data_IF_945506296569
#
_entry.id   IF_945506296569
#
_cell.length_a   1.000
_cell.length_b   1.000
_cell.length_c   1.000
_cell.angle_alpha   90.00
_cell.angle_beta   90.00
_cell.angle_gamma   90.00
#
_symmetry.space_group_name_H-M   'P 1'
#
loop_
_entity.id
_entity.type
_entity.pdbx_description
1 polymer ?
#
# COMPACT_ATOMS: atom_id res chain seq x y z
N UNK A 1 -0.41 -18.72 -13.34
CA UNK A 1 -0.07 -19.79 -11.85
C UNK A 1 0.96 -19.67 -11.47
N UNK A 2 1.35 -19.30 -10.09
CA UNK A 2 2.43 -19.69 -9.42
C UNK A 2 2.65 -21.31 -9.81
N UNK A 3 3.84 -21.38 -9.68
CA UNK A 3 4.17 -23.05 -10.37
C UNK A 3 3.41 -23.69 -9.99
N UNK A 4 3.68 -23.99 -8.57
CA UNK A 4 2.61 -24.70 -7.65
C UNK A 4 1.07 -24.97 -8.01
N UNK A 5 0.56 -24.10 -8.31
CA UNK A 5 -0.90 -24.10 -8.55
C UNK A 5 -1.07 -25.19 -9.86
N UNK A 6 0.01 -24.94 -10.91
CA UNK A 6 -0.01 -25.66 -12.06
C UNK A 6 0.63 -26.89 -12.11
N UNK A 7 1.21 -27.28 -10.77
CA UNK A 7 1.55 -28.39 -10.83
C UNK A 7 0.47 -29.66 -10.05
N UNK A 8 -0.77 -29.26 -9.49
CA UNK A 8 -1.58 -29.61 -8.71
C UNK A 8 -2.53 -30.36 -9.68
N UNK A 9 -3.01 -31.42 -9.75
CA UNK A 9 -3.76 -32.09 -10.04
C UNK A 9 -5.23 -31.64 -9.88
N UNK A 10 -5.81 -30.80 -8.57
CA UNK A 10 -7.18 -30.06 -8.39
C UNK A 10 -7.29 -29.07 -9.93
N UNK A 11 -6.00 -28.28 -10.55
CA UNK A 11 -6.59 -27.52 -10.92
C UNK A 11 -5.74 -27.62 -12.46
N UNK A 12 -5.93 -29.02 -12.90
CA UNK A 12 -5.61 -29.38 -14.84
C UNK A 12 -7.02 -28.97 -15.57
N UNK A 13 -7.88 -29.13 -14.86
CA UNK A 13 -9.60 -29.11 -15.71
C UNK A 13 -9.83 -27.57 -16.13
N UNK A 14 -8.67 -26.73 -15.16
CA UNK A 14 -8.80 -25.46 -15.06
C UNK A 14 -7.98 -24.48 -15.79
N UNK A 15 -7.00 -25.19 -16.34
CA UNK A 15 -5.76 -24.48 -17.06
C UNK A 15 -5.75 -23.27 -17.74
N UNK A 16 -6.68 -23.54 -18.58
CA UNK A 16 -7.35 -22.69 -19.96
C UNK A 16 -8.02 -21.62 -19.43
N UNK A 17 -9.06 -22.00 -18.22
CA UNK A 17 -9.68 -20.42 -17.78
C UNK A 17 -9.11 -19.90 -16.56
N UNK A 18 -7.42 -19.81 -16.31
CA UNK A 18 -6.73 -18.73 -16.10
C UNK A 18 -5.78 -18.43 -16.57
N UNK A 19 -5.85 -17.12 -16.67
CA UNK A 19 -4.90 -16.19 -17.20
C UNK A 19 -3.56 -16.05 -16.56
N UNK A 20 -2.44 -16.63 -16.82
CA UNK A 20 -0.94 -16.49 -16.68
C UNK A 20 -0.24 -15.73 -17.46
N UNK A 21 0.02 -14.27 -17.37
CA UNK A 21 1.00 -13.64 -17.85
C UNK A 21 2.02 -13.69 -17.14
N UNK A 22 3.31 -13.42 -18.21
CA UNK A 22 4.51 -13.14 -17.44
C UNK A 22 4.98 -11.93 -17.73
N UNK A 23 4.61 -11.58 -16.33
CA UNK A 23 5.52 -9.88 -15.97
C UNK A 23 6.73 -9.36 -15.92
N UNK A 24 7.81 -9.13 -16.32
CA UNK A 24 8.98 -8.39 -15.63
C UNK A 24 9.08 -6.85 -15.79
N UNK A 25 8.66 -6.73 -14.60
CA UNK A 25 9.42 -5.17 -14.07
C UNK A 25 10.31 -4.30 -14.24
N UNK A 26 11.58 -5.47 -14.60
CA UNK A 26 12.75 -5.07 -13.96
C UNK A 26 13.45 -5.13 -15.59
N UNK A 27 13.03 -5.15 -16.45
CA UNK A 27 13.32 -5.16 -17.46
C UNK A 27 12.20 -3.64 -18.61
N UNK A 28 12.67 -3.19 -19.70
CA UNK A 28 11.86 -2.15 -20.71
C UNK A 28 10.54 -2.15 -20.68
N UNK A 29 9.74 -0.81 -20.38
CA UNK A 29 8.04 -0.76 -20.30
C UNK A 29 7.66 -1.35 -21.37
N UNK A 30 8.25 -1.63 -22.66
CA UNK A 30 7.75 -2.15 -23.78
C UNK A 30 6.95 -3.64 -23.26
N UNK A 31 7.93 -4.87 -22.19
CA UNK A 31 7.74 -6.05 -22.09
C UNK A 31 6.29 -6.02 -21.23
N UNK A 32 5.48 -5.13 -20.70
CA UNK A 32 4.98 -4.76 -19.99
C UNK A 32 3.37 -4.32 -21.14
N UNK A 33 3.92 -3.53 -21.69
CA UNK A 33 2.39 -3.25 -22.70
C UNK A 33 2.18 -4.54 -23.25
N UNK A 34 2.90 -5.16 -23.98
CA UNK A 34 2.55 -6.22 -24.73
C UNK A 34 2.00 -7.43 -24.57
N UNK A 35 2.48 -7.80 -23.02
CA UNK A 35 1.65 -9.04 -22.41
C UNK A 35 0.62 -8.40 -21.59
N UNK A 36 0.36 -7.30 -21.44
CA UNK A 36 -1.23 -6.89 -20.89
C UNK A 36 -1.76 -6.82 -21.94
N UNK A 37 -1.42 -6.40 -23.27
CA UNK A 37 -2.46 -6.28 -24.40
C UNK A 37 -2.87 -7.66 -25.02
N UNK A 38 -2.04 -8.46 -25.11
CA UNK A 38 -2.15 -9.95 -25.32
C UNK A 38 -3.40 -10.86 -24.11
N UNK A 39 -2.95 -10.42 -22.83
CA UNK A 39 -3.64 -10.42 -21.90
C UNK A 39 -5.24 -10.00 -22.06
N UNK A 40 -5.66 -8.83 -22.20
CA UNK A 40 -6.88 -8.29 -22.68
C UNK A 40 -7.38 -9.12 -23.71
N UNK A 41 -6.59 -8.90 -25.16
CA UNK A 41 -6.69 -9.81 -26.47
C UNK A 41 -7.31 -11.41 -26.41
N UNK A 42 -6.70 -11.97 -25.25
CA UNK A 42 -7.14 -12.98 -24.84
C UNK A 42 -8.51 -13.27 -24.29
N UNK A 43 -8.67 -12.25 -23.38
CA UNK A 43 -10.75 -12.19 -22.80
C UNK A 43 -11.41 -11.64 -23.70
N UNK A 44 -10.89 -11.67 -24.64
CA UNK A 44 -12.21 -10.98 -25.77
C UNK A 44 -11.79 -9.55 -26.38
N UNK A 45 -11.10 -8.86 -25.91
CA UNK A 45 -10.96 -7.35 -25.99
C UNK A 45 -10.51 -6.84 -27.14
N UNK A 46 -11.18 -6.02 -27.57
CA UNK A 46 -10.79 -5.48 -28.66
C UNK A 46 -9.18 -4.95 -28.69
N UNK A 47 -7.91 -5.36 -29.86
CA UNK A 47 -6.56 -4.25 -29.23
C UNK A 47 -6.77 -3.33 -29.60
N UNK A 48 -7.16 -2.41 -29.92
CA UNK A 48 -7.33 -1.24 -30.05
C UNK A 48 -8.25 -0.44 -28.60
N UNK A 49 -8.63 -1.12 -28.32
CA UNK A 49 -9.54 -0.46 -26.77
C UNK A 49 -8.79 -0.90 -25.96
N UNK A 50 -7.97 -1.92 -25.95
CA UNK A 50 -6.79 -2.18 -24.89
C UNK A 50 -5.72 -1.39 -24.59
N UNK A 51 -5.17 -1.04 -25.98
CA UNK A 51 -4.43 0.10 -26.81
C UNK A 51 -4.63 1.32 -25.62
N UNK A 52 -5.62 1.52 -26.12
CA UNK A 52 -6.09 3.28 -25.61
C UNK A 52 -6.26 3.19 -23.86
N UNK A 53 -6.60 1.69 -23.47
CA UNK A 53 -6.98 1.41 -21.69
C UNK A 53 -5.64 1.31 -21.24
N UNK A 54 -4.42 0.74 -21.75
CA UNK A 54 -3.06 0.58 -21.17
C UNK A 54 -2.63 2.30 -20.82
N UNK A 55 -3.13 2.93 -22.17
CA UNK A 55 -2.49 4.14 -22.03
C UNK A 55 -2.80 5.33 -21.38
N UNK A 56 -4.17 5.49 -21.33
CA UNK A 56 -4.64 5.83 -20.37
C UNK A 56 -4.88 5.58 -18.93
N UNK A 57 -3.89 4.19 -18.30
CA UNK A 57 -4.22 3.77 -17.09
C UNK A 57 -2.76 4.26 -16.45
N UNK A 58 -1.95 4.26 -17.62
CA UNK A 58 -0.12 4.87 -17.31
C UNK A 58 -0.19 6.18 -17.12
N UNK A 59 -1.11 7.18 -17.74
CA UNK A 59 -1.46 8.32 -18.11
C UNK A 59 -1.59 8.71 -16.37
N UNK A 60 -2.74 8.27 -16.26
CA UNK A 60 -3.18 8.05 -14.74
C UNK A 60 -2.52 7.79 -13.63
N UNK A 61 -1.47 6.70 -13.94
CA UNK A 61 -0.49 6.35 -13.00
C UNK A 61 0.91 7.25 -12.66
N UNK A 62 1.05 8.10 -13.52
CA UNK A 62 1.75 9.03 -14.00
C UNK A 62 1.43 10.42 -13.26
N UNK A 63 0.43 10.41 -13.45
CA UNK A 63 -0.21 11.52 -12.66
C UNK A 63 -0.66 11.74 -11.14
N UNK A 64 -1.05 10.31 -11.04
CA UNK A 64 -1.32 10.23 -9.49
C UNK A 64 0.37 10.03 -8.42
N UNK A 65 0.93 9.65 -9.30
CA UNK A 65 2.59 9.36 -8.72
C UNK A 65 3.03 11.04 -8.78
N UNK A 66 2.66 12.09 -9.12
CA UNK A 66 2.92 13.74 -9.62
C UNK A 66 2.73 14.22 -8.30
N UNK A 67 1.42 14.03 -8.53
CA UNK A 67 0.28 15.00 -7.42
C UNK A 67 0.55 14.11 -6.07
N UNK A 68 0.73 12.77 -5.72
CA UNK A 68 1.55 12.36 -4.65
C UNK A 68 2.58 13.01 -3.93
N UNK A 69 3.41 13.00 -4.99
CA UNK A 69 4.83 13.86 -4.44
C UNK A 69 4.97 15.11 -4.54
N UNK A 70 3.79 15.58 -5.13
CA UNK A 70 3.75 16.94 -4.71
C UNK A 70 2.97 17.58 -3.60
N UNK A 71 1.71 16.75 -3.09
CA UNK A 71 1.02 16.46 -1.77
C UNK A 71 2.29 16.53 -0.75
N UNK A 72 3.16 15.87 -0.76
CA UNK A 72 4.07 15.34 0.04
C UNK A 72 5.42 16.73 0.21
N UNK A 73 5.71 17.28 -0.81
CA UNK A 73 6.45 18.46 -0.90
C UNK A 73 5.85 20.05 -0.36
N UNK A 74 5.03 19.62 0.21
CA UNK A 74 3.67 20.56 -0.01
C UNK A 74 3.77 20.34 1.94
N UNK A 75 2.79 19.02 1.95
CA UNK A 75 3.09 18.82 3.57
C UNK A 75 4.42 19.25 4.02
N UNK A 76 5.77 18.41 3.99
CA UNK A 76 6.26 19.07 4.47
C UNK A 76 7.34 20.27 4.64
N UNK A 77 6.93 21.42 3.61
CA UNK A 77 6.86 22.70 3.59
C UNK A 77 6.14 23.58 4.65
N UNK A 78 5.32 22.95 4.72
CA UNK A 78 3.30 23.19 5.64
C UNK A 78 4.44 23.20 7.10
N UNK A 79 4.73 22.10 7.06
CA UNK A 79 5.75 21.56 8.63
C UNK A 79 6.80 22.18 8.83
N UNK A 80 7.84 22.43 8.29
CA UNK A 80 9.12 23.27 8.09
C UNK A 80 8.71 24.91 8.49
N UNK A 81 7.61 25.07 7.74
CA UNK A 81 6.87 26.56 8.13
C UNK A 81 6.48 26.82 9.57
N UNK A 82 5.45 25.58 9.89
CA UNK A 82 4.73 25.98 11.23
C UNK A 82 5.18 25.35 12.36
N UNK A 83 6.44 24.57 12.00
CA UNK A 83 7.29 23.89 13.32
C UNK A 83 6.58 23.11 13.83
N UNK A 84 5.45 22.31 13.44
CA UNK A 84 4.13 21.47 13.88
C UNK A 84 5.33 20.20 13.61
N UNK A 85 5.18 19.42 14.24
CA UNK A 85 5.95 17.88 14.63
C UNK A 85 5.17 17.19 13.41
N UNK A 86 6.12 16.24 12.69
CA UNK A 86 5.26 15.11 11.39
C UNK A 86 6.09 14.04 12.07
N UNK A 87 4.76 12.76 11.86
CA UNK A 87 5.78 11.10 11.10
C UNK A 87 5.69 10.58 10.14
N UNK A 88 7.26 10.14 9.82
CA UNK A 88 7.18 9.52 8.56
C UNK A 88 7.26 8.41 8.56
N UNK A 89 5.99 7.56 7.99
CA UNK A 89 5.55 6.19 7.60
C UNK A 89 6.34 5.64 6.88
N UNK A 90 7.91 4.60 7.53
CA UNK A 90 8.38 4.17 6.81
C UNK A 90 8.03 3.05 6.78
N UNK A 91 8.73 1.93 5.40
CA UNK A 91 8.48 0.22 5.40
C UNK A 91 7.85 -0.01 3.98
N UNK A 92 7.04 -1.04 3.35
CA UNK A 92 7.19 -1.43 2.33
C UNK A 92 5.96 -1.12 1.87
N UNK A 93 5.31 -0.85 0.54
CA UNK A 93 3.88 -0.76 0.63
C UNK A 93 2.65 -1.38 0.71
N UNK A 94 3.14 -2.28 1.19
CA UNK A 94 2.03 -3.49 1.25
C UNK A 94 2.43 -3.75 2.83
N UNK A 95 2.77 -3.13 3.70
CA UNK A 95 2.62 -3.00 5.72
C UNK A 95 2.22 -2.01 5.85
N UNK A 96 2.21 -1.10 4.63
CA UNK A 96 1.79 0.85 5.78
C UNK A 96 0.48 1.33 4.46
N UNK A 97 0.00 0.71 3.29
CA UNK A 97 -1.34 0.99 2.57
C UNK A 97 -2.44 -0.20 3.02
N UNK A 98 -2.11 -1.51 3.37
CA UNK A 98 -2.77 -2.40 3.50
C UNK A 98 -3.41 -2.02 4.89
N UNK A 99 -4.63 -1.41 5.16
CA UNK A 99 -5.37 -1.38 6.36
C UNK A 99 -5.58 -3.25 7.20
N UNK A 100 -5.65 -3.94 6.70
CA UNK A 100 -5.92 -5.09 7.39
C UNK A 100 -4.52 -5.96 8.12
N UNK A 101 -3.28 -5.26 6.86
CA UNK A 101 -1.60 -5.58 7.63
C UNK A 101 -1.45 -4.53 8.78
N UNK A 102 -1.89 -3.04 8.52
CA UNK A 102 -1.27 -2.12 9.21
C UNK A 102 -2.09 -1.50 10.08
N UNK A 103 -3.06 -2.71 11.10
CA UNK A 103 -4.38 -2.24 11.59
C UNK A 103 -4.37 -0.75 11.61
N UNK A 104 -4.49 0.15 9.87
CA UNK A 104 -4.59 1.07 9.64
C UNK A 104 -4.26 2.26 10.66
N UNK A 105 -3.08 2.02 11.48
CA UNK A 105 -1.90 2.78 12.20
C UNK A 105 -2.14 4.19 12.22
N UNK A 106 -1.95 4.31 10.63
CA UNK A 106 -1.15 5.95 9.89
C UNK A 106 -2.78 6.69 10.55
N UNK A 107 -4.40 5.86 10.01
CA UNK A 107 -5.57 6.41 10.17
C UNK A 107 -6.04 6.79 11.86
N UNK A 108 -5.71 5.84 12.44
CA UNK A 108 -5.56 6.10 13.86
C UNK A 108 -4.91 7.23 14.51
N UNK A 109 -3.23 7.12 13.75
CA UNK A 109 -2.95 8.22 14.43
C UNK A 109 -3.02 9.87 13.95
N UNK A 110 -3.83 9.72 12.98
CA UNK A 110 -4.35 10.58 12.45
C UNK A 110 -5.83 11.05 13.13
N UNK A 111 -6.73 10.60 13.18
CA UNK A 111 -7.49 10.61 13.42
C UNK A 111 -8.24 10.67 15.15
N UNK A 112 -7.14 9.93 15.61
CA UNK A 112 -7.33 9.81 17.48
C UNK A 112 -6.34 10.52 17.81
N UNK A 113 -5.06 11.53 17.68
CA UNK A 113 -4.18 12.35 17.98
C UNK A 113 -3.95 13.35 17.30
N UNK A 114 -4.35 13.67 15.89
CA UNK A 114 -4.21 14.39 15.23
C UNK A 114 -3.11 14.66 14.91
N UNK A 115 -1.74 13.78 14.41
CA UNK A 115 -1.00 13.53 14.52
C UNK A 115 -0.68 14.04 12.49
N UNK A 116 0.52 14.94 12.27
CA UNK A 116 0.82 15.06 11.07
C UNK A 116 1.61 14.04 10.30
N UNK A 117 0.82 12.90 9.70
CA UNK A 117 1.22 11.48 9.14
C UNK A 117 1.83 11.57 7.66
N UNK A 118 3.16 11.18 7.07
CA UNK A 118 3.71 11.41 5.79
C UNK A 118 3.91 10.28 5.58
N UNK A 119 3.90 9.51 4.54
CA UNK A 119 4.23 8.37 3.85
C UNK A 119 5.21 8.00 3.44
N UNK A 120 5.99 7.22 2.85
CA UNK A 120 7.29 7.10 2.73
C UNK A 120 7.55 7.73 0.77
N UNK A 121 6.52 6.84 0.43
CA UNK A 121 5.95 6.66 -1.34
C UNK A 121 5.75 8.56 -1.29
N UNK A 122 5.44 9.28 -0.60
CA UNK A 122 5.01 10.53 -0.97
C UNK A 122 6.54 11.83 -0.84
N UNK A 123 7.25 11.24 -0.27
CA UNK A 123 8.51 11.89 -0.07
C UNK A 123 9.39 11.85 -1.56
N UNK A 124 10.43 12.51 -1.46
CA UNK A 124 11.14 13.32 -2.68
C UNK A 124 12.60 12.35 -2.33
N UNK A 125 12.55 11.31 -2.18
CA UNK A 125 13.44 10.24 -1.65
C UNK A 125 14.39 10.07 -3.21
N UNK A 126 14.36 9.68 -4.01
CA UNK A 126 14.59 9.38 -5.51
C UNK A 126 16.13 9.25 -5.66
N UNK A 127 16.76 10.67 -5.52
CA UNK A 127 18.26 11.10 -5.77
C UNK A 127 18.69 11.39 -4.68
N UNK A 128 18.64 10.43 -3.65
CA UNK A 128 18.93 11.06 -2.02
C UNK A 128 20.43 9.41 -2.28
N UNK A 129 21.62 9.71 -2.31
CA UNK A 129 22.77 8.84 -2.13
C UNK A 129 22.77 8.45 -0.72
N UNK A 130 22.91 7.09 -0.50
CA UNK A 130 23.07 6.23 0.90
C UNK A 130 24.22 5.48 1.30
N UNK A 131 25.12 5.46 -0.08
CA UNK A 131 26.13 4.51 -0.32
C UNK A 131 27.05 4.47 0.59
N UNK A 132 27.19 5.52 1.31
CA UNK A 132 28.34 6.22 2.76
C UNK A 132 27.32 4.80 4.16
N UNK A 133 26.14 4.75 3.54
CA UNK A 133 26.20 3.83 5.04
C UNK A 133 25.81 2.57 4.78
N UNK A 134 24.98 2.00 3.35
CA UNK A 134 25.61 1.03 2.86
C UNK A 134 25.90 0.49 1.35
N UNK A 135 27.16 0.60 0.82
CA UNK A 135 27.82 0.28 -0.75
C UNK A 135 26.59 -0.17 -1.84
N UNK A 136 26.57 -1.67 -1.01
CA UNK A 136 25.26 -2.36 -2.13
C UNK A 136 24.16 -2.78 -1.24
N UNK A 137 23.39 -1.49 -1.18
CA UNK A 137 21.64 -1.52 -0.49
C UNK A 137 21.14 -2.19 -2.02
N UNK A 138 21.06 -3.20 -2.37
CA UNK A 138 20.66 -3.94 -3.32
C UNK A 138 19.00 -3.99 -3.30
N UNK A 139 18.32 -3.90 -1.98
CA UNK A 139 16.60 -3.53 -1.78
C UNK A 139 16.57 -2.34 -2.32
N UNK A 140 15.57 -2.66 -3.38
CA UNK A 140 15.13 -0.76 -3.31
C UNK A 140 14.09 0.11 -2.33
N UNK A 141 13.82 -0.61 -2.03
CA UNK A 141 12.65 -0.03 -0.76
C UNK A 141 13.71 -0.01 0.82
N UNK A 142 14.91 -0.55 0.40
CA UNK A 142 15.80 -0.49 1.62
C UNK A 142 16.34 1.20 1.04
N UNK A 143 17.24 1.01 -0.16
CA UNK A 143 17.75 2.56 -0.19
C UNK A 143 16.94 3.68 -0.27
N UNK A 144 15.23 3.50 -0.41
CA UNK A 144 14.12 4.46 -0.28
C UNK A 144 13.97 5.02 1.17
N UNK A 145 14.13 3.62 2.24
CA UNK A 145 13.90 4.12 3.86
C UNK A 145 14.94 4.76 4.39
N UNK A 146 16.43 4.04 4.18
CA UNK A 146 17.82 5.04 4.43
C UNK A 146 17.48 6.33 3.72
N UNK A 147 16.89 6.52 2.44
CA UNK A 147 16.97 7.71 1.90
C UNK A 147 16.09 9.00 3.12
N UNK A 148 14.72 8.51 3.39
CA UNK A 148 13.58 8.96 3.82
C UNK A 148 13.93 9.34 5.37
N UNK A 149 14.81 8.21 5.87
CA UNK A 149 15.89 8.66 7.20
C UNK A 149 16.60 9.70 7.11
N UNK A 150 17.30 9.67 6.17
CA UNK A 150 18.18 11.07 6.11
C UNK A 150 17.35 12.26 5.77
N UNK A 151 15.84 12.80 5.03
CA UNK A 151 15.45 13.23 5.26
C UNK A 151 14.95 14.00 6.10
N UNK A 152 14.61 12.53 7.26
CA UNK A 152 13.93 13.15 8.48
C UNK A 152 15.46 13.69 9.41
N UNK A 153 16.92 13.25 9.21
CA UNK A 153 17.51 13.90 9.87
C UNK A 153 17.82 15.59 9.51
N UNK A 154 17.88 15.88 8.67
CA UNK A 154 17.83 17.15 8.26
C UNK A 154 16.36 18.19 8.70
N UNK A 155 15.30 17.70 9.26
CA UNK A 155 13.87 18.28 9.64
C UNK A 155 14.38 17.86 11.68
N UNK A 156 14.24 18.61 12.30
CA UNK A 156 14.21 18.40 13.49
C UNK A 156 12.98 17.98 14.25
N UNK A 157 12.06 18.91 13.40
CA UNK A 157 10.90 18.08 13.59
C UNK A 157 10.05 16.85 13.16
N UNK A 158 10.42 16.63 12.21
CA UNK A 158 10.13 15.26 11.83
C UNK A 158 10.73 13.97 12.81
N UNK A 159 10.25 12.37 12.70
CA UNK A 159 9.91 11.58 13.52
C UNK A 159 9.95 10.04 12.35
N UNK A 160 10.42 8.94 12.38
CA UNK A 160 10.48 7.73 12.04
C UNK A 160 9.60 7.13 12.86
N UNK A 161 8.68 6.78 11.99
CA UNK A 161 7.75 5.17 12.30
C UNK A 161 8.18 4.04 11.23
N UNK A 162 8.81 3.67 11.89
CA UNK A 162 8.79 2.15 10.82
C UNK A 162 7.64 0.70 11.11
N UNK A 163 7.08 0.87 10.01
CA UNK A 163 6.17 -0.03 10.05
C UNK A 163 6.78 -1.68 8.74
N UNK A 164 7.22 -2.44 9.83
CA UNK A 164 7.54 -4.32 9.27
C UNK A 164 6.76 -4.48 9.71
N UNK A 165 7.15 -6.12 8.84
CA UNK A 165 6.48 -7.24 9.51
C UNK A 165 7.48 -8.51 10.35
N UNK A 166 6.86 -9.11 11.25
CA UNK A 166 8.01 -10.55 11.56
C UNK A 166 8.20 -11.31 10.30
N UNK A 167 9.83 -11.65 11.27
CA UNK A 167 10.36 -12.33 10.08
C UNK A 167 10.60 -11.83 8.81
N UNK A 168 10.37 -10.51 8.97
CA UNK A 168 11.05 -9.56 7.27
C UNK A 168 12.44 -9.60 7.60
N UNK A 169 13.21 -10.78 7.34
CA UNK A 169 14.43 -10.93 6.80
C UNK A 169 15.55 -9.94 5.83
N UNK A 170 14.77 -8.86 4.97
CA UNK A 170 15.33 -7.93 4.77
C UNK A 170 15.05 -6.41 5.22
N UNK A 171 13.90 -6.32 5.85
CA UNK A 171 14.05 -5.31 7.00
C UNK A 171 14.44 -5.65 8.15
N UNK A 172 15.57 -6.67 8.95
CA UNK A 172 15.91 -6.40 10.19
C UNK A 172 17.14 -6.17 9.59
N UNK A 173 17.54 -6.54 8.26
CA UNK A 173 19.08 -5.26 7.84
C UNK A 173 19.41 -4.36 7.93
N UNK A 174 18.23 -3.75 7.11
CA UNK A 174 18.11 -2.25 7.12
C UNK A 174 17.40 -1.33 7.82
N UNK A 175 16.71 -2.47 8.98
CA UNK A 175 16.60 -1.26 10.06
C UNK A 175 17.86 -0.55 10.69
N UNK A 176 18.92 -2.21 10.67
CA UNK A 176 20.46 -1.22 11.74
C UNK A 176 20.69 -0.05 10.97
N UNK A 177 20.54 0.14 10.08
CA UNK A 177 21.21 1.32 9.34
C UNK A 177 20.32 2.51 9.52
N UNK A 178 18.70 2.63 10.28
CA UNK A 178 18.22 3.62 10.00
C UNK A 178 18.46 4.53 11.06
N UNK A 179 19.04 3.99 12.07
CA UNK A 179 19.75 5.08 13.36
C UNK A 179 20.69 6.41 12.80
N UNK A 180 21.46 5.38 11.86
CA UNK A 180 22.56 6.12 11.52
C UNK A 180 21.83 7.30 10.25
N UNK A 181 21.28 6.49 9.52
CA UNK A 181 21.24 7.38 8.39
C UNK A 181 20.09 8.42 8.58
N UNK A 182 19.24 8.43 10.04
CA UNK A 182 18.22 9.17 10.80
C UNK A 182 19.20 10.55 11.58
N UNK A 183 20.64 10.68 11.77
CA UNK A 183 21.22 11.33 12.23
C UNK A 183 21.17 10.91 14.15
N UNK A 184 21.15 9.76 14.27
CA UNK A 184 21.02 9.31 15.28
C UNK A 184 19.72 9.39 16.11
N UNK A 185 18.55 9.98 15.20
CA UNK A 185 17.18 10.01 15.95
C UNK A 185 16.95 8.79 15.66
N UNK A 186 15.94 8.75 17.35
CA UNK A 186 14.98 7.47 17.82
C UNK A 186 13.76 7.83 17.22
N UNK A 187 13.53 6.10 16.56
CA UNK A 187 12.21 6.24 15.58
C UNK A 187 11.66 4.94 16.33
N UNK A 188 10.38 4.87 15.99
CA UNK A 188 9.14 3.88 16.40
C UNK A 188 9.53 2.79 15.50
N UNK A 189 9.54 1.38 15.80
CA UNK A 189 9.51 0.12 15.20
C UNK A 189 7.91 -0.14 15.78
N UNK A 190 7.23 -0.59 14.60
CA UNK A 190 6.08 -1.62 14.63
C UNK A 190 6.45 -2.97 14.07
N UNK A 191 5.94 -3.45 14.30
CA UNK A 191 6.09 -5.10 13.85
C UNK A 191 4.62 -5.55 13.79
N UNK A 192 4.20 -6.44 12.92
CA UNK A 192 2.73 -6.99 12.40
C UNK A 192 3.51 -8.25 12.43
N UNK A 193 2.34 -9.13 12.56
CA UNK A 193 2.67 -10.34 12.81
C UNK A 193 1.56 -11.33 12.26
N UNK A 194 0.77 -10.67 11.45
CA UNK A 194 -0.58 -11.46 11.47
C UNK A 194 -1.71 -11.35 12.07
N UNK A 195 -1.81 -11.00 13.74
CA UNK A 195 -2.25 -11.33 14.23
C UNK A 195 -2.94 -9.77 14.82
N UNK A 196 -4.45 -9.17 14.96
CA UNK A 196 -5.13 -8.32 15.40
C UNK A 196 -4.46 -7.84 17.01
N UNK A 197 -3.63 -7.70 17.00
CA UNK A 197 -3.20 -6.85 18.31
C UNK A 197 -3.40 -5.47 17.99
N UNK A 198 -4.31 -4.90 18.24
CA UNK A 198 -4.78 -3.22 17.83
C UNK A 198 -4.57 -2.78 18.99
N UNK A 199 -4.86 -2.88 20.14
CA UNK A 199 -4.40 -2.20 21.21
C UNK A 199 -3.22 -1.97 21.63
N UNK A 200 -2.63 -3.24 21.62
CA UNK A 200 -1.18 -3.39 21.86
C UNK A 200 0.07 -2.50 20.79
N UNK A 201 -0.36 -1.82 19.53
CA UNK A 201 0.24 -1.44 19.18
C UNK A 201 -0.50 0.49 18.77
N UNK A 202 -1.46 0.01 19.15
CA UNK A 202 -1.79 1.68 19.47
C UNK A 202 -0.84 2.22 20.82
N UNK A 203 -1.06 1.67 21.99
CA UNK A 203 -0.17 1.51 23.37
C UNK A 203 1.09 1.87 23.05
N UNK A 204 1.65 1.38 22.12
CA UNK A 204 3.22 1.77 21.37
C UNK A 204 3.42 3.20 20.83
N UNK A 205 2.45 3.08 19.87
CA UNK A 205 2.18 4.59 19.64
C UNK A 205 2.21 5.30 20.51
N UNK A 206 1.06 5.36 21.10
CA UNK A 206 1.11 6.91 22.31
C UNK A 206 2.22 6.95 23.32
N UNK A 207 2.89 6.00 23.59
CA UNK A 207 4.13 6.02 24.57
C UNK A 207 5.14 6.50 23.94
N UNK A 208 4.91 6.30 22.29
CA UNK A 208 6.41 7.00 21.82
C UNK A 208 5.83 8.55 21.39
N UNK A 209 4.68 9.14 21.26
CA UNK A 209 3.99 10.11 21.00
C UNK A 209 4.16 11.06 22.55
N UNK A 210 3.62 10.42 23.52
CA UNK A 210 4.15 11.07 25.15
C UNK A 210 5.67 11.15 24.78
N UNK A 211 6.35 10.37 24.60
CA UNK A 211 7.84 10.53 24.92
C UNK A 211 8.38 11.41 23.98
N UNK A 212 7.36 12.34 22.94
CA UNK A 212 8.17 12.97 21.99
C UNK A 212 7.49 14.59 22.41
N UNK A 213 6.22 14.64 23.47
CA UNK A 213 5.79 15.83 23.86
C UNK A 213 4.28 15.98 22.81
N UNK A 214 3.91 15.07 21.97
CA UNK A 214 3.09 15.29 20.26
C UNK A 214 1.98 14.70 21.05
N UNK A 215 1.66 13.88 22.19
CA UNK A 215 0.53 13.45 22.19
C UNK A 215 -0.33 14.24 22.81
N UNK A 216 -1.68 14.50 21.95
CA UNK A 216 -2.88 15.32 22.23
C UNK A 216 -3.98 13.94 22.34
N UNK A 217 -4.33 13.88 23.62
CA UNK A 217 -5.62 13.33 23.97
C UNK A 217 -6.56 13.75 23.63
N UNK A 218 -7.08 15.01 23.83
CA UNK A 218 -7.97 15.75 23.57
C UNK A 218 -8.36 16.44 22.09
N UNK A 219 -7.81 16.22 21.30
CA UNK A 219 -7.60 16.94 20.14
C UNK A 219 -8.03 15.72 19.25
N UNK A 220 -9.10 15.64 19.38
CA UNK A 220 -9.68 14.20 18.13
C UNK A 220 -9.74 15.42 17.16
N UNK A 221 -9.59 15.04 15.81
CA UNK A 221 -9.68 16.02 15.26
C UNK A 221 -11.63 15.77 14.16
N UNK A 222 -11.83 16.95 14.50
CA UNK A 222 -13.19 16.90 13.52
C UNK A 222 -12.94 17.28 12.06
N UNK A 223 -13.17 15.52 11.64
CA UNK A 223 -13.00 15.73 10.07
C UNK A 223 -13.80 16.61 9.66
N UNK A 224 -12.73 17.67 8.93
CA UNK A 224 -13.75 18.29 8.02
C UNK A 224 -13.61 17.74 6.41
N UNK A 225 -14.40 16.86 6.15
CA UNK A 225 -14.22 16.08 4.74
C UNK A 225 -13.19 16.96 3.69
N UNK A 226 -12.56 16.19 3.88
CA UNK A 226 -11.14 16.88 2.91
C UNK A 226 -12.19 17.36 1.59
N UNK A 227 -12.10 18.49 1.31
CA UNK A 227 -12.18 19.53 0.06
C UNK A 227 -12.05 17.94 -0.86
N UNK A 228 -13.46 17.99 -1.50
CA UNK A 228 -13.43 16.65 -1.77
C UNK A 228 -12.09 15.59 -2.81
N UNK A 229 -12.07 14.79 -2.56
CA UNK A 229 -10.62 13.85 -3.22
C UNK A 229 -10.37 14.00 -4.56
N UNK A 230 -9.59 14.55 -4.92
CA UNK A 230 -8.97 15.55 -6.29
C UNK A 230 -10.14 15.29 -7.00
N UNK A 231 -11.45 15.96 -7.21
CA UNK A 231 -12.24 15.77 -8.41
C UNK A 231 -11.65 14.63 -9.33
N UNK A 232 -11.90 13.50 -9.27
CA UNK A 232 -11.58 12.82 -9.86
C UNK A 232 -12.48 12.58 -11.17
N UNK A 233 -11.24 13.20 -12.17
CA UNK A 233 -11.85 12.98 -13.79
C UNK A 233 -13.00 11.66 -14.24
N UNK A 234 -14.20 11.65 -14.28
CA UNK A 234 -15.32 10.87 -14.38
C UNK A 234 -14.48 9.35 -15.08
N UNK A 235 -14.52 8.46 -14.05
CA UNK A 235 -14.39 7.07 -14.31
C UNK A 235 -14.26 6.66 -15.94
N UNK A 236 -13.16 6.67 -16.58
CA UNK A 236 -12.62 6.35 -18.08
C UNK A 236 -13.73 4.90 -18.95
N UNK A 237 -13.63 4.68 -17.53
CA UNK A 237 -14.39 3.49 -17.79
C UNK A 237 -15.68 3.19 -18.17
N UNK A 238 -16.12 3.10 -19.86
CA UNK A 238 -17.05 3.45 -20.68
C UNK A 238 -18.29 2.41 -20.09
N UNK A 239 -18.26 1.01 -19.17
CA UNK A 239 -19.05 -0.12 -19.00
C UNK A 239 -19.43 -0.64 -17.38
N UNK A 240 -18.35 0.94 -16.18
CA UNK A 240 -18.23 -0.05 -15.11
C UNK A 240 -18.57 1.23 -13.88
N UNK A 241 -19.60 1.07 -13.75
CA UNK A 241 -19.91 1.91 -12.60
C UNK A 241 -19.78 1.22 -11.33
N UNK A 242 -18.19 1.52 -10.41
CA UNK A 242 -18.39 1.24 -8.90
C UNK A 242 -20.10 1.18 -8.15
N UNK A 243 -20.81 0.56 -7.88
CA UNK A 243 -22.07 1.00 -7.14
C UNK A 243 -21.37 1.73 -5.95
N UNK A 244 -21.95 2.96 -5.47
CA UNK A 244 -22.00 3.65 -4.37
C UNK A 244 -23.49 2.74 -3.06
N UNK A 245 -22.84 2.41 -2.21
CA UNK A 245 -24.13 1.12 -1.71
C UNK A 245 -25.22 2.06 -1.26
N UNK A 246 -26.27 1.49 -1.83
CA UNK A 246 -27.53 1.37 -1.09
C UNK A 246 -28.43 0.29 -2.08
N UNK A 247 -27.91 -0.49 -3.03
CA UNK A 247 -28.54 -0.72 -4.44
C UNK A 247 -28.52 -2.41 -4.17
N UNK A 248 -27.87 -3.35 -3.22
CA UNK A 248 -28.70 -4.74 -3.22
C UNK A 248 -30.27 -4.96 -3.34
N UNK A 249 -30.71 -6.22 -4.54
CA UNK A 249 -32.01 -6.39 -4.39
C UNK A 249 -31.49 -7.51 -3.29
N UNK A 250 -33.07 -7.90 -2.80
CA UNK A 250 -33.05 -8.86 -1.49
C UNK A 250 -32.70 -10.48 -2.67
N UNK A 251 -32.26 -10.66 -2.42
CA UNK A 251 -31.84 -12.57 -2.88
C UNK A 251 -33.09 -13.13 -2.87
N UNK A 252 -33.58 -12.96 -3.99
CA UNK A 252 -34.93 -14.06 -4.41
C UNK A 252 -34.45 -15.31 -4.88
N UNK A 253 -35.20 -16.55 -3.50
CA UNK A 253 -35.28 -17.62 -3.55
C UNK A 253 -35.99 -18.21 -4.49
N UNK A 254 -35.58 -18.99 -5.92
CA UNK A 254 -36.67 -19.64 -7.05
C UNK A 254 -37.10 -21.33 -6.13
N UNK A 255 -38.85 -20.31 -6.44
CA UNK A 255 -39.45 -21.66 -6.14
C UNK A 255 -39.53 -22.74 -7.24
N UNK A 256 -38.95 -24.03 -6.88
CA UNK A 256 -39.92 -25.08 -7.68
C UNK A 256 -39.06 -25.22 -9.13
N UNK A 257 -38.00 -25.95 -8.74
CA UNK A 257 -38.14 -27.18 -10.21
C UNK A 257 -37.55 -28.26 -9.10
N UNK A 258 -38.23 -29.42 -9.29
CA UNK A 258 -37.82 -30.90 -9.19
C UNK A 258 -36.51 -31.12 -9.45
N UNK A 259 -35.68 -31.69 -8.84
CA UNK A 259 -34.59 -32.20 -8.85
C UNK A 259 -34.52 -33.42 -7.40
N UNK A 260 -34.44 -34.47 -8.39
CA UNK A 260 -34.77 -35.82 -7.70
C UNK A 260 -33.29 -35.75 -6.61
N UNK A 261 -33.22 -36.04 -5.41
CA UNK A 261 -32.01 -35.90 -4.65
C UNK A 261 -30.91 -36.95 -4.98
N UNK A 262 -29.71 -36.36 -5.50
CA UNK A 262 -28.51 -37.41 -5.51
C UNK A 262 -27.87 -37.77 -4.34
N UNK A 263 -28.23 -39.30 -3.79
CA UNK A 263 -28.14 -39.96 -2.60
C UNK A 263 -26.07 -39.93 -2.84
N UNK A 264 -25.63 -38.94 -2.12
CA UNK A 264 -24.31 -39.73 -1.86
C UNK A 264 -24.03 -40.72 -0.54
N UNK A 265 -23.07 -41.59 -1.46
CA UNK A 265 -22.62 -42.86 -0.66
C UNK A 265 -21.59 -42.28 0.81
N UNK A 266 -22.12 -43.05 1.79
CA UNK A 266 -21.65 -42.61 3.38
C UNK A 266 -20.30 -43.76 2.80
N UNK A 267 -19.23 -43.34 3.43
CA UNK A 267 -18.05 -44.60 3.46
C UNK A 267 -18.50 -45.42 4.73
N UNK A 268 -18.73 -46.66 4.47
CA UNK A 268 -18.87 -47.48 5.65
C UNK A 268 -17.44 -47.50 6.11
N UNK A 269 -16.92 -48.01 7.65
CA UNK A 269 -15.43 -48.02 8.16
C UNK A 269 -14.49 -49.12 7.48
#
# INVERSE_FOLDING_TARGET
LPFVLRQSPAFVAWQDKILCPTIRLRSDTFNLREVLLDTATRLGADRRVAERAYEAGMSALGQFRDRYLEAGRAALDKLARTGETGMVLVGRPYNIHDPGVSLATARKLRDNYGVNVIPIDALPVADVDVRDLNENMFWEYGRKILAAARLVSEHPNLHIVYVTNFKCGPDSFVRGFVRSASGGKPFLTLQFDGHSNDAGMMTRCESYLDSKGILRWWRKQQDQPTEGASKDGPSISHKWPTPVPDSWPPVSVPSGSKRSPLQTPIPKR
#
